data_IF_722949056765
#
_entry.id   IF_722949056765
#
_cell.length_a   1.000
_cell.length_b   1.000
_cell.length_c   1.000
_cell.angle_alpha   90.00
_cell.angle_beta   90.00
_cell.angle_gamma   90.00
#
_symmetry.space_group_name_H-M   'P 1'
#
loop_
_entity.id
_entity.type
_entity.pdbx_description
1 polymer ?
#
# COMPACT_ATOMS: atom_id res chain seq x y z
N UNK A 1 59.39 14.94 48.28
CA UNK A 1 58.12 15.77 47.26
C UNK A 1 57.71 15.01 46.25
N UNK A 2 58.58 13.47 46.03
CA UNK A 2 58.59 12.90 44.59
C UNK A 2 57.65 11.79 44.75
N UNK A 3 57.57 11.08 45.86
CA UNK A 3 56.31 9.68 45.74
C UNK A 3 55.03 10.09 45.66
N UNK A 4 54.69 11.22 46.69
CA UNK A 4 53.22 11.61 45.76
C UNK A 4 52.86 11.96 44.72
N UNK A 5 54.00 12.52 43.68
CA UNK A 5 53.09 12.67 42.62
C UNK A 5 53.46 11.24 41.50
N UNK A 6 54.58 10.69 41.81
CA UNK A 6 54.83 9.41 40.95
C UNK A 6 53.76 8.69 41.49
N UNK A 7 52.78 8.80 42.44
CA UNK A 7 51.48 7.23 42.82
C UNK A 7 50.30 8.37 42.25
N UNK A 8 50.07 9.41 41.89
CA UNK A 8 49.32 10.10 41.36
C UNK A 8 49.57 10.12 39.85
N UNK A 9 50.49 10.15 39.25
CA UNK A 9 50.91 9.95 37.78
C UNK A 9 50.09 8.45 37.55
N UNK A 10 50.87 7.53 38.15
CA UNK A 10 50.25 6.19 38.03
C UNK A 10 48.96 5.46 37.73
N UNK A 11 48.14 6.48 39.31
CA UNK A 11 46.39 6.35 39.53
C UNK A 11 45.94 7.37 38.14
N UNK A 12 46.62 8.28 37.77
CA UNK A 12 46.00 8.68 36.53
C UNK A 12 46.39 7.66 35.13
N UNK A 13 47.29 7.24 35.20
CA UNK A 13 47.13 6.42 33.97
C UNK A 13 46.63 4.92 34.12
N UNK A 14 46.54 4.73 34.74
CA UNK A 14 45.48 3.61 35.44
C UNK A 14 44.53 3.48 35.23
N UNK A 15 43.69 4.62 35.47
CA UNK A 15 41.98 5.10 35.03
C UNK A 15 42.30 5.69 34.21
N UNK A 16 43.10 6.06 33.01
CA UNK A 16 43.11 6.00 31.63
C UNK A 16 43.39 4.88 30.95
N UNK A 17 44.09 3.91 31.08
CA UNK A 17 44.25 2.18 30.67
C UNK A 17 42.75 1.71 31.20
N UNK A 18 42.46 1.57 32.19
CA UNK A 18 41.06 1.19 32.09
C UNK A 18 39.92 1.67 31.71
N UNK A 19 39.82 3.04 31.37
CA UNK A 19 38.64 3.60 30.61
C UNK A 19 38.84 3.07 28.95
N UNK A 20 39.78 3.00 28.59
CA UNK A 20 40.19 2.26 27.12
C UNK A 20 39.87 1.33 27.36
N UNK A 21 40.07 0.29 28.19
CA UNK A 21 39.36 -0.90 27.75
C UNK A 21 37.97 -0.89 28.42
N UNK A 22 37.17 -0.02 29.08
CA UNK A 22 36.13 -0.56 29.02
C UNK A 22 35.67 0.41 27.81
N UNK A 23 36.09 1.01 26.70
CA UNK A 23 36.03 1.73 25.65
C UNK A 23 35.55 0.21 25.18
N UNK A 24 36.75 -0.41 24.45
CA UNK A 24 37.26 -1.57 23.46
C UNK A 24 36.11 -2.48 23.98
N UNK A 25 36.02 -2.61 25.35
CA UNK A 25 34.87 -3.96 25.89
C UNK A 25 33.23 -3.24 25.36
N UNK A 26 33.30 -2.41 25.23
CA UNK A 26 31.35 -1.59 25.11
C UNK A 26 31.93 -1.31 23.44
N UNK A 27 32.72 -1.54 22.62
CA UNK A 27 32.64 -1.76 20.94
C UNK A 27 32.52 -3.04 20.66
N UNK A 28 33.24 -4.39 21.38
CA UNK A 28 32.89 -5.45 21.44
C UNK A 28 32.10 -5.93 22.06
N UNK A 29 30.73 -5.42 23.06
CA UNK A 29 29.65 -5.38 22.85
C UNK A 29 28.65 -5.22 21.94
N UNK A 30 28.91 -4.11 21.31
CA UNK A 30 27.84 -3.35 20.39
C UNK A 30 27.58 -4.39 18.69
N UNK A 31 28.99 -5.38 18.87
CA UNK A 31 29.25 -5.97 17.35
C UNK A 31 28.55 -7.69 17.56
N UNK A 32 28.21 -7.64 18.72
CA UNK A 32 27.49 -8.92 18.89
C UNK A 32 25.87 -8.99 18.70
N UNK A 33 25.76 -8.49 17.15
CA UNK A 33 23.88 -8.33 16.77
C UNK A 33 24.17 -10.12 16.23
N UNK A 34 23.83 -10.14 17.56
CA UNK A 34 22.75 -11.81 17.04
C UNK A 34 22.41 -11.93 15.36
N UNK A 35 23.36 -13.17 14.84
CA UNK A 35 23.24 -13.58 13.84
C UNK A 35 22.39 -14.24 13.43
N UNK A 36 20.69 -13.14 12.89
CA UNK A 36 19.61 -14.20 12.85
C UNK A 36 19.79 -14.67 11.14
N UNK A 37 20.10 -15.88 11.15
CA UNK A 37 21.37 -16.23 9.91
C UNK A 37 20.37 -16.91 9.18
N UNK A 38 19.40 -15.94 8.30
CA UNK A 38 18.52 -16.47 7.15
C UNK A 38 18.61 -15.25 6.60
N UNK A 39 19.66 -15.17 5.33
CA UNK A 39 19.81 -14.07 4.41
C UNK A 39 18.75 -13.90 3.56
N UNK A 40 18.15 -13.27 2.97
CA UNK A 40 17.28 -13.13 1.83
C UNK A 40 17.29 -14.05 0.46
N UNK A 41 18.63 -14.40 0.23
CA UNK A 41 19.08 -15.13 -0.82
C UNK A 41 18.13 -16.44 -0.33
N UNK A 42 18.36 -17.65 0.68
CA UNK A 42 17.88 -18.80 1.17
C UNK A 42 16.36 -18.66 0.59
N UNK A 43 15.60 -17.56 0.77
CA UNK A 43 14.15 -17.21 0.26
C UNK A 43 14.18 -17.08 -1.40
N UNK A 44 14.98 -16.93 -2.20
CA UNK A 44 14.94 -16.74 -3.36
C UNK A 44 14.42 -17.49 -4.22
N UNK A 45 14.52 -18.51 -3.91
CA UNK A 45 14.03 -20.03 -4.78
C UNK A 45 13.06 -20.73 -4.39
N UNK A 46 12.08 -20.05 -3.46
CA UNK A 46 10.90 -20.24 -2.98
C UNK A 46 9.91 -19.43 -3.85
N UNK A 47 8.84 -20.16 -4.35
CA UNK A 47 7.35 -19.65 -5.02
C UNK A 47 6.39 -19.31 -4.43
N UNK A 48 6.00 -17.85 -3.78
CA UNK A 48 4.57 -18.10 -3.51
C UNK A 48 3.59 -18.24 -4.13
N UNK A 49 2.41 -19.10 -3.84
CA UNK A 49 1.39 -19.97 -4.29
C UNK A 49 0.64 -19.66 -3.29
N UNK A 50 -0.96 -18.98 -3.79
CA UNK A 50 -1.79 -18.76 -3.56
C UNK A 50 -2.61 -20.40 -3.13
N UNK A 51 -3.17 -20.77 -1.61
CA UNK A 51 -3.83 -21.96 -1.55
C UNK A 51 -5.03 -21.68 -1.88
N UNK A 52 -5.85 -20.38 -2.35
CA UNK A 52 -7.11 -20.39 -2.77
C UNK A 52 -7.77 -20.06 -0.89
N UNK A 53 -8.90 -19.29 -1.21
CA UNK A 53 -9.68 -19.26 0.63
C UNK A 53 -10.55 -20.89 0.47
N UNK A 54 -10.46 -21.25 1.59
CA UNK A 54 -10.71 -22.34 1.77
C UNK A 54 -12.15 -22.49 2.22
N UNK A 55 -13.11 -21.49 1.71
CA UNK A 55 -14.38 -21.69 2.43
C UNK A 55 -15.22 -20.38 1.82
N UNK A 56 -14.97 -19.00 2.33
CA UNK A 56 -15.47 -17.79 2.07
C UNK A 56 -14.69 -16.80 1.43
N UNK A 57 -14.70 -16.29 0.06
CA UNK A 57 -13.84 -14.86 -0.28
C UNK A 57 -13.71 -13.97 0.80
N UNK A 58 -13.23 -12.59 -0.07
CA UNK A 58 -13.07 -11.38 1.07
C UNK A 58 -14.72 -10.89 0.30
N UNK A 59 -14.64 -9.38 1.05
CA UNK A 59 -15.92 -8.14 0.76
C UNK A 59 -15.22 -7.55 -0.37
N UNK A 60 -16.20 -8.23 -1.37
CA UNK A 60 -16.14 -7.66 -2.48
C UNK A 60 -17.10 -6.18 -2.35
N UNK A 61 -16.06 -4.91 -3.02
CA UNK A 61 -16.53 -3.55 -2.39
C UNK A 61 -17.52 -3.34 -4.01
N UNK A 62 -16.83 -3.10 -4.94
CA UNK A 62 -17.43 -3.05 -6.41
C UNK A 62 -17.00 -3.73 -7.08
N UNK A 63 -17.09 -3.62 -8.64
CA UNK A 63 -17.13 -4.26 -9.63
C UNK A 63 -16.92 -3.38 -11.35
N UNK A 64 -16.02 -3.27 -11.89
CA UNK A 64 -16.18 -2.54 -13.38
C UNK A 64 -15.95 -3.55 -14.19
N UNK A 65 -17.21 -3.64 -15.25
CA UNK A 65 -17.87 -4.48 -16.36
C UNK A 65 -17.25 -4.00 -17.64
N UNK A 66 -17.03 -4.52 -18.87
CA UNK A 66 -16.74 -4.25 -19.69
C UNK A 66 -18.28 -3.93 -20.70
N UNK A 67 -18.36 -2.80 -21.35
CA UNK A 67 -19.56 -3.00 -21.70
C UNK A 67 -19.77 -3.89 -22.96
N UNK A 68 -18.70 -3.75 -23.54
CA UNK A 68 -18.25 -4.67 -25.04
C UNK A 68 -17.98 -6.07 -25.13
N UNK A 69 -17.80 -6.79 -23.46
CA UNK A 69 -17.54 -7.32 -23.37
C UNK A 69 -17.01 -8.24 -21.82
N UNK A 70 -18.82 -8.82 -21.63
CA UNK A 70 -18.76 -9.31 -20.17
C UNK A 70 -17.94 -10.52 -19.77
N UNK A 71 -17.29 -10.78 -20.32
CA UNK A 71 -16.21 -11.86 -20.05
C UNK A 71 -14.91 -11.14 -19.05
N UNK A 72 -14.96 -9.76 -19.47
CA UNK A 72 -13.53 -8.81 -18.78
C UNK A 72 -14.11 -7.76 -18.14
N UNK A 73 -13.93 -8.25 -16.46
CA UNK A 73 -14.12 -6.83 -15.75
C UNK A 73 -13.15 -7.08 -14.61
N UNK A 74 -13.10 -6.07 -13.59
CA UNK A 74 -12.17 -5.61 -12.79
C UNK A 74 -13.23 -6.09 -11.30
N UNK A 75 -12.77 -6.70 -10.19
CA UNK A 75 -13.40 -6.68 -9.05
C UNK A 75 -12.58 -6.09 -7.97
N UNK A 76 -13.20 -4.79 -7.21
CA UNK A 76 -12.66 -4.02 -5.74
C UNK A 76 -12.48 -5.13 -4.70
N UNK A 77 -11.69 -5.47 -4.01
CA UNK A 77 -12.16 -5.88 -3.01
C UNK A 77 -11.57 -5.18 -1.30
N UNK A 78 -12.68 -5.48 -0.62
CA UNK A 78 -12.52 -4.40 0.46
C UNK A 78 -11.32 -4.36 1.32
N UNK A 79 -10.13 -5.68 1.51
CA UNK A 79 -9.17 -5.94 1.82
C UNK A 79 -8.49 -6.51 1.00
N UNK A 80 -8.14 -6.43 -0.52
CA UNK A 80 -6.95 -7.57 -1.02
C UNK A 80 -6.95 -6.57 -2.46
N UNK A 81 -6.71 -5.95 -2.66
CA UNK A 81 -6.62 -4.92 -3.79
C UNK A 81 -7.45 -5.01 -5.31
N UNK A 82 -7.31 -4.88 -6.30
CA UNK A 82 -8.18 -5.00 -7.73
C UNK A 82 -7.70 -5.99 -8.39
N UNK A 83 -8.75 -7.28 -9.16
CA UNK A 83 -8.29 -8.09 -9.89
C UNK A 83 -9.37 -8.21 -10.91
N UNK A 84 -8.47 -9.08 -11.82
CA UNK A 84 -8.85 -8.99 -13.07
C UNK A 84 -9.35 -9.91 -13.88
N UNK A 85 -10.21 -10.42 -14.68
CA UNK A 85 -10.70 -11.29 -15.65
C UNK A 85 -11.05 -10.97 -17.01
N UNK A 86 -10.49 -11.89 -17.51
CA UNK A 86 -10.67 -11.92 -18.74
C UNK A 86 -11.78 -13.54 -19.79
N UNK A 87 -12.29 -14.13 -18.87
CA UNK A 87 -12.62 -15.12 -19.04
C UNK A 87 -13.78 -15.66 -18.33
N UNK A 88 -14.84 -14.69 -17.80
CA UNK A 88 -16.06 -14.92 -17.28
C UNK A 88 -15.99 -14.97 -16.22
N UNK A 89 -14.93 -14.63 -15.60
CA UNK A 89 -14.43 -14.83 -13.77
C UNK A 89 -14.30 -16.80 -13.33
N UNK A 90 -13.70 -17.08 -14.55
CA UNK A 90 -12.87 -18.46 -14.60
C UNK A 90 -12.02 -18.40 -13.71
N UNK A 91 -11.10 -17.35 -14.18
CA UNK A 91 -9.73 -16.99 -13.36
C UNK A 91 -9.74 -15.88 -13.01
N UNK A 92 -8.33 -15.19 -11.90
CA UNK A 92 -8.51 -14.15 -11.97
C UNK A 92 -7.30 -13.77 -11.94
N UNK A 93 -6.80 -12.71 -11.90
CA UNK A 93 -4.95 -11.85 -11.89
C UNK A 93 -5.50 -10.78 -10.85
N UNK A 94 -4.33 -10.75 -9.51
CA UNK A 94 -4.19 -9.53 -9.52
C UNK A 94 -3.47 -8.45 -9.89
N UNK A 95 -4.17 -6.94 -9.98
CA UNK A 95 -3.32 -6.23 -10.93
C UNK A 95 -3.16 -4.49 -10.08
N UNK A 96 -3.24 -4.78 -8.86
CA UNK A 96 -3.06 -3.61 -7.87
C UNK A 96 -1.89 -3.78 -6.99
N UNK A 97 -1.18 -5.06 -6.87
CA UNK A 97 -0.38 -5.36 -5.83
C UNK A 97 1.12 -4.53 -5.04
N UNK A 98 1.30 -3.58 -6.59
CA UNK A 98 2.19 -2.62 -5.87
C UNK A 98 2.12 -1.09 -5.56
N UNK A 99 0.97 -0.74 -5.03
CA UNK A 99 0.34 0.31 -4.92
C UNK A 99 0.15 1.04 -3.77
N UNK A 100 0.78 0.23 -2.48
CA UNK A 100 0.87 0.83 -1.40
C UNK A 100 -0.38 0.89 -0.49
N UNK A 101 -1.53 0.52 -1.16
CA UNK A 101 -3.02 0.44 -0.23
C UNK A 101 -3.68 -1.00 -0.71
N UNK A 102 -4.38 -1.56 -0.10
CA UNK A 102 -4.92 -2.69 -0.40
C UNK A 102 -6.23 -2.73 -0.33
N UNK A 103 -6.86 -1.92 0.14
CA UNK A 103 -8.60 -1.59 0.45
C UNK A 103 -9.27 -0.55 -1.15
N UNK A 104 -10.36 -0.87 -1.44
CA UNK A 104 -11.07 -0.63 -2.70
C UNK A 104 -12.17 -0.48 -2.20
N UNK A 105 -12.94 0.94 -2.84
CA UNK A 105 -14.19 1.19 -2.54
C UNK A 105 -14.80 0.94 -3.87
N UNK A 106 -14.39 1.89 -4.83
CA UNK A 106 -15.05 1.79 -5.88
C UNK A 106 -14.18 1.80 -7.44
N UNK A 107 -14.35 1.22 -8.31
CA UNK A 107 -13.76 0.94 -9.69
C UNK A 107 -15.00 1.75 -10.64
N UNK A 108 -14.44 2.09 -11.76
CA UNK A 108 -15.18 2.56 -12.62
C UNK A 108 -14.39 2.35 -14.24
N UNK A 109 -15.04 1.91 -15.21
CA UNK A 109 -14.21 1.32 -16.24
C UNK A 109 -15.08 2.47 -17.19
N UNK A 110 -14.23 3.23 -18.25
CA UNK A 110 -14.54 4.53 -18.81
C UNK A 110 -15.14 3.24 -20.16
N UNK A 111 -16.52 3.91 -20.64
CA UNK A 111 -17.69 3.41 -21.55
C UNK A 111 -16.69 3.26 -22.93
N UNK A 112 -16.07 4.28 -22.98
CA UNK A 112 -15.91 4.64 -24.46
C UNK A 112 -14.30 4.17 -24.69
N UNK A 113 -13.78 3.51 -23.78
CA UNK A 113 -12.16 2.86 -23.63
C UNK A 113 -12.66 1.54 -22.72
N UNK A 114 -12.06 0.85 -22.95
CA UNK A 114 -12.05 -0.44 -21.92
C UNK A 114 -10.62 -0.83 -21.45
N UNK A 115 -9.83 0.10 -21.83
CA UNK A 115 -8.21 -0.01 -21.44
C UNK A 115 -8.32 0.76 -20.43
N UNK A 116 -8.92 2.21 -20.04
CA UNK A 116 -8.94 3.29 -19.23
C UNK A 116 -10.37 2.78 -17.91
N UNK A 117 -9.11 2.40 -16.50
CA UNK A 117 -10.05 1.89 -15.33
C UNK A 117 -9.68 3.18 -14.18
N UNK A 118 -10.98 3.86 -14.13
CA UNK A 118 -10.64 4.35 -12.83
C UNK A 118 -10.76 3.59 -11.28
N UNK A 119 -9.68 4.01 -10.14
CA UNK A 119 -10.27 3.07 -8.90
C UNK A 119 -10.03 3.90 -7.75
N UNK A 120 -10.87 3.88 -7.04
CA UNK A 120 -11.24 4.35 -5.53
C UNK A 120 -10.89 3.54 -4.49
N UNK A 121 -9.93 4.60 -3.73
CA UNK A 121 -9.24 3.31 -2.79
C UNK A 121 -9.86 4.24 -1.36
N UNK A 122 -9.96 2.88 -0.66
CA UNK A 122 -10.72 2.51 0.76
C UNK A 122 -12.19 2.44 0.53
N UNK A 123 -12.37 1.63 1.55
CA UNK A 123 -13.65 0.81 1.28
C UNK A 123 -14.98 1.60 1.26
N UNK A 124 -15.99 1.78 1.22
CA UNK A 124 -17.48 2.75 1.38
C UNK A 124 -18.50 1.85 2.24
N UNK A 125 -18.30 1.10 2.47
CA UNK A 125 -18.90 0.08 3.81
C UNK A 125 -18.45 0.35 5.05
N UNK A 126 -18.89 1.13 5.70
CA UNK A 126 -18.42 1.98 6.73
C UNK A 126 -18.44 0.71 8.07
N UNK A 127 -18.08 -0.11 8.16
CA UNK A 127 -18.12 -0.93 9.09
C UNK A 127 -16.91 -1.03 10.46
N UNK A 128 -17.01 -1.32 11.47
CA UNK A 128 -16.41 -1.35 12.90
C UNK A 128 -14.88 -1.40 12.28
N UNK A 129 -14.33 -2.64 11.11
CA UNK A 129 -12.84 -2.39 10.72
C UNK A 129 -13.48 -2.44 9.11
N UNK A 130 -12.39 -1.70 8.89
CA UNK A 130 -12.59 -0.42 7.16
C UNK A 130 -10.82 -0.64 7.10
N UNK A 131 -10.64 -1.09 5.60
CA UNK A 131 -9.43 -0.22 5.20
C UNK A 131 -8.99 1.16 5.01
N UNK A 132 -8.28 1.84 5.27
CA UNK A 132 -8.33 3.32 4.55
C UNK A 132 -7.38 3.35 3.44
N UNK A 133 -7.88 3.92 2.07
CA UNK A 133 -7.13 4.56 0.72
C UNK A 133 -5.98 5.38 1.19
N UNK A 134 -5.96 5.76 -0.34
CA UNK A 134 -5.21 7.00 -0.27
C UNK A 134 -5.25 7.50 -1.69
N UNK A 135 -6.68 7.54 -2.06
CA UNK A 135 -7.34 8.47 -2.97
C UNK A 135 -7.30 7.63 -4.20
N UNK A 136 -7.12 8.61 -5.57
CA UNK A 136 -7.63 8.18 -6.96
C UNK A 136 -6.44 7.34 -7.62
N UNK A 137 -6.84 6.12 -8.56
CA UNK A 137 -5.77 6.07 -9.54
C UNK A 137 -6.03 5.55 -10.96
N UNK A 138 -6.00 6.31 -11.49
CA UNK A 138 -6.33 5.40 -13.04
C UNK A 138 -5.32 4.43 -13.73
N UNK A 139 -6.08 3.95 -14.09
CA UNK A 139 -5.25 2.77 -16.14
C UNK A 139 -5.76 3.29 -16.76
N UNK A 140 -4.45 3.40 -17.63
CA UNK A 140 -5.27 3.62 -19.15
C UNK A 140 -4.56 2.21 -19.97
N UNK A 141 -4.21 1.25 -19.95
CA UNK A 141 -3.76 0.07 -20.28
C UNK A 141 -4.06 -1.20 -19.30
N UNK A 142 -5.28 -1.19 -19.28
CA UNK A 142 -6.10 -2.42 -19.24
C UNK A 142 -5.78 -3.10 -17.65
N UNK A 143 -5.08 -2.18 -16.61
CA UNK A 143 -5.05 -2.83 -15.38
C UNK A 143 -3.53 -2.91 -15.33
N UNK A 144 -2.81 -2.70 -16.21
CA UNK A 144 -1.28 -3.35 -15.69
C UNK A 144 -0.47 -2.54 -15.28
N UNK A 145 -0.46 -1.47 -15.34
CA UNK A 145 0.16 -0.13 -14.57
C UNK A 145 -1.37 0.75 -14.16
N UNK A 146 -0.89 2.10 -13.35
CA UNK A 146 -1.46 2.06 -12.53
C UNK A 146 -1.14 3.99 -12.05
N UNK A 147 -1.62 4.87 -11.78
CA UNK A 147 -1.31 6.35 -11.62
C UNK A 147 -2.02 6.67 -10.59
N UNK A 148 -1.28 7.29 -9.58
CA UNK A 148 -1.93 7.89 -8.70
C UNK A 148 -2.82 9.50 -9.09
N UNK A 149 -3.95 10.07 -9.45
CA UNK A 149 -4.49 11.27 -9.80
C UNK A 149 -4.92 12.07 -8.01
N UNK A 150 -4.53 11.72 -7.15
CA UNK A 150 -4.53 12.77 -5.92
C UNK A 150 -5.76 12.20 -5.15
N UNK A 151 -6.23 13.55 -4.43
CA UNK A 151 -7.22 13.02 -2.91
C UNK A 151 -6.57 12.00 -2.19
N UNK A 152 -5.11 12.23 -1.84
CA UNK A 152 -4.65 11.19 -0.72
C UNK A 152 -5.18 11.01 0.54
N UNK A 153 -5.70 11.94 0.80
CA UNK A 153 -5.80 12.15 2.53
C UNK A 153 -7.90 11.61 2.49
N UNK A 154 -8.30 11.61 1.04
CA UNK A 154 -9.53 11.51 1.16
C UNK A 154 -10.04 10.25 2.24
N UNK A 155 -9.35 9.32 2.39
CA UNK A 155 -9.22 7.96 3.09
C UNK A 155 -10.26 6.85 2.77
N UNK A 156 -11.67 7.62 1.78
CA UNK A 156 -12.38 6.43 1.80
C UNK A 156 -13.33 7.50 0.24
N UNK A 157 -13.19 6.69 -0.87
CA UNK A 157 -14.11 6.71 -2.10
C UNK A 157 -15.07 6.17 -1.91
N UNK A 158 -16.38 6.26 -2.44
CA UNK A 158 -17.63 6.14 -1.94
C UNK A 158 -17.82 5.93 -3.78
N UNK A 159 -17.51 6.26 -4.53
CA UNK A 159 -18.31 6.26 -6.13
C UNK A 159 -17.35 7.22 -7.19
N UNK A 160 -17.10 6.50 -8.40
CA UNK A 160 -17.08 7.29 -9.40
C UNK A 160 -17.31 7.17 -10.82
N UNK A 161 -17.55 8.00 -11.16
CA UNK A 161 -18.91 8.14 -12.83
C UNK A 161 -17.72 8.98 -13.87
N UNK A 162 -17.82 8.17 -14.81
CA UNK A 162 -16.98 8.85 -15.94
C UNK A 162 -18.23 9.32 -17.05
N UNK A 163 -18.43 10.68 -17.53
CA UNK A 163 -19.28 11.23 -18.41
C UNK A 163 -19.22 10.32 -19.81
N UNK A 164 -20.28 9.15 -20.16
CA UNK A 164 -20.24 8.49 -21.05
C UNK A 164 -20.00 9.16 -22.47
N UNK A 165 -20.29 10.88 -22.34
CA UNK A 165 -20.28 11.85 -23.92
C UNK A 165 -18.55 12.52 -23.98
N UNK A 166 -17.81 11.85 -22.52
CA UNK A 166 -16.52 12.33 -23.01
C UNK A 166 -15.68 11.80 -21.66
N UNK A 167 -14.56 10.71 -22.22
CA UNK A 167 -14.01 10.26 -20.98
C UNK A 167 -12.93 11.01 -20.37
N UNK A 168 -13.01 12.57 -20.61
CA UNK A 168 -12.01 13.20 -19.62
C UNK A 168 -12.36 13.99 -18.49
N UNK A 169 -13.97 14.05 -18.76
CA UNK A 169 -14.78 14.13 -17.42
C UNK A 169 -15.75 13.28 -16.65
N UNK A 170 -14.90 12.89 -15.23
CA UNK A 170 -15.04 12.14 -14.51
C UNK A 170 -15.18 12.60 -13.44
N UNK A 171 -16.39 12.08 -12.46
CA UNK A 171 -16.79 12.78 -11.29
C UNK A 171 -16.34 11.67 -10.17
N UNK A 172 -15.92 11.93 -9.39
CA UNK A 172 -15.51 11.22 -7.72
C UNK A 172 -16.67 11.74 -6.48
N UNK A 173 -17.18 10.90 -6.02
CA UNK A 173 -17.27 11.19 -4.40
C UNK A 173 -16.75 10.42 -3.62
N UNK A 174 -16.02 11.83 -2.72
CA UNK A 174 -14.55 11.25 -2.00
C UNK A 174 -15.68 11.54 -0.53
N UNK A 175 -15.84 10.69 0.11
CA UNK A 175 -16.78 10.20 1.87
C UNK A 175 -15.57 11.09 2.98
N UNK A 176 -14.31 10.93 2.50
CA UNK A 176 -13.33 11.69 3.67
C UNK A 176 -13.19 10.69 4.55
N UNK A 177 -12.29 11.15 5.81
CA UNK A 177 -12.12 10.24 7.10
C UNK A 177 -14.01 9.85 7.78
N UNK A 178 -14.40 8.53 7.89
CA UNK A 178 -15.23 8.51 8.39
C UNK A 178 -15.71 8.77 10.22
N UNK A 179 -14.35 9.01 10.48
CA UNK A 179 -14.10 9.40 11.67
C UNK A 179 -13.57 11.18 11.92
N UNK A 180 -14.66 12.14 11.28
CA UNK A 180 -14.60 13.29 11.91
C UNK A 180 -14.38 14.28 10.47
N UNK A 181 -13.96 15.51 10.55
CA UNK A 181 -13.64 15.98 9.33
C UNK A 181 -12.65 16.05 8.68
N UNK A 182 -12.71 16.17 7.13
CA UNK A 182 -11.48 15.78 6.28
C UNK A 182 -11.77 17.18 4.93
N UNK A 183 -10.86 17.41 4.35
CA UNK A 183 -10.43 18.60 3.85
C UNK A 183 -11.00 17.97 2.24
N UNK A 184 -10.86 16.64 2.15
CA UNK A 184 -11.07 16.35 0.47
C UNK A 184 -12.53 15.34 0.78
N UNK A 185 -13.25 15.20 1.72
CA UNK A 185 -14.95 15.48 2.01
C UNK A 185 -15.35 15.71 0.70
N UNK A 186 -15.74 15.47 -0.25
CA UNK A 186 -16.76 16.24 -0.94
C UNK A 186 -17.29 15.32 -2.49
N UNK A 187 -17.69 16.70 -3.54
CA UNK A 187 -17.66 15.66 -5.05
C UNK A 187 -16.87 16.61 -5.71
N UNK A 188 -15.79 15.37 -6.32
CA UNK A 188 -14.49 16.43 -7.56
C UNK A 188 -15.02 15.52 -8.83
N UNK A 189 -14.48 17.03 -9.59
CA UNK A 189 -14.31 16.99 -11.16
C UNK A 189 -13.14 17.00 -11.25
N UNK A 190 -12.54 16.00 -12.40
CA UNK A 190 -11.46 16.31 -13.78
C UNK A 190 -12.46 16.64 -14.85
N UNK A 191 -11.73 17.32 -15.77
CA UNK A 191 -11.68 17.64 -17.12
C UNK A 191 -10.61 17.25 -18.20
N UNK A 192 -9.84 17.03 -17.87
CA UNK A 192 -8.73 16.70 -18.42
C UNK A 192 -8.08 14.82 -18.20
N UNK A 193 -9.28 14.19 -17.64
CA UNK A 193 -8.70 12.70 -17.21
C UNK A 193 -7.97 12.69 -16.24
#
# INVERSE_FOLDING_TARGET
>A
MNKLVTYRTFLLLFVFLFGIAQANAKKNKKDEKKKDQLEASVFSSFKWRSIGPAFASGRIADLAVDPNNFAHYFVGVASGGIWKTTNDGITFKPVFDHYGVYSIGALAMDPNNSNVIWAGTGENNHQRAIGYGNGIYKSSDDGNTWKNMGLKESRQIGEILIDPRNSDVVYVAAEGSIWGPNEERGVFKTTDG
#
